data_IF_972537605825
#
_entry.id   IF_972537605825
#
_cell.length_a   1.000
_cell.length_b   1.000
_cell.length_c   1.000
_cell.angle_alpha   90.00
_cell.angle_beta   90.00
_cell.angle_gamma   90.00
#
_symmetry.space_group_name_H-M   'P 1'
#
loop_
_entity.id
_entity.type
_entity.pdbx_description
1 polymer ?
#
# COMPACT_ATOMS: atom_id res chain seq x y z
N UNK A 1 -22.87 -2.34 -1.35
CA UNK A 1 -21.69 -3.23 -2.21
C UNK A 1 -21.41 -4.48 -1.67
N UNK A 2 -20.86 -5.42 -2.16
CA UNK A 2 -21.28 -6.99 -1.10
C UNK A 2 -19.56 -7.32 -1.57
N UNK A 3 -19.31 -8.40 -0.47
CA UNK A 3 -17.72 -8.55 -1.08
C UNK A 3 -17.86 -9.81 -1.41
N UNK A 4 -17.24 -9.61 -2.80
CA UNK A 4 -17.11 -11.04 -3.83
C UNK A 4 -16.24 -11.86 -3.57
N UNK A 5 -14.69 -11.71 -3.47
CA UNK A 5 -13.56 -12.73 -2.47
C UNK A 5 -12.78 -11.81 -1.69
N UNK A 6 -12.39 -12.67 -1.24
CA UNK A 6 -10.81 -11.97 -0.71
C UNK A 6 -9.95 -13.35 -0.47
N UNK A 7 -8.77 -12.82 -0.86
CA UNK A 7 -7.59 -14.02 -1.53
C UNK A 7 -6.11 -13.34 -0.94
N UNK A 8 -5.38 -14.35 0.03
CA UNK A 8 -4.22 -13.55 0.52
C UNK A 8 -2.91 -13.96 -0.22
N UNK A 9 -2.45 -13.36 -1.00
CA UNK A 9 -1.58 -13.63 -2.11
C UNK A 9 -0.48 -13.92 -1.27
N UNK A 10 -0.14 -13.34 -0.36
CA UNK A 10 1.35 -13.26 0.82
C UNK A 10 1.16 -13.26 1.67
N UNK A 11 2.12 -13.23 2.75
CA UNK A 11 1.83 -12.99 4.06
C UNK A 11 1.83 -11.64 4.72
N UNK A 12 1.94 -10.79 3.37
CA UNK A 12 1.88 -9.67 3.77
C UNK A 12 0.49 -8.51 2.72
N UNK A 13 0.53 -9.48 1.82
CA UNK A 13 -0.56 -8.71 0.76
C UNK A 13 -1.53 -9.59 0.96
N UNK A 14 -3.39 -8.73 1.36
CA UNK A 14 -4.29 -9.49 0.96
C UNK A 14 -4.80 -8.66 -0.03
N UNK A 15 -6.36 -9.21 -1.15
CA UNK A 15 -6.51 -8.63 -1.77
C UNK A 15 -8.05 -9.20 -1.83
N UNK A 16 -8.86 -7.89 -1.47
CA UNK A 16 -10.71 -7.94 -1.18
C UNK A 16 -11.16 -7.08 -2.68
N UNK A 17 -12.19 -7.84 -2.85
CA UNK A 17 -12.71 -7.56 -4.55
C UNK A 17 -14.05 -7.37 -3.74
N UNK A 18 -14.60 -6.34 -4.15
CA UNK A 18 -16.08 -5.78 -3.89
C UNK A 18 -16.24 -5.57 -5.15
N UNK A 19 -17.99 -6.22 -5.17
CA UNK A 19 -18.99 -5.78 -6.24
C UNK A 19 -20.15 -5.46 -6.06
N UNK A 20 -20.41 -4.54 -6.61
CA UNK A 20 -22.22 -4.35 -6.12
C UNK A 20 -22.90 -4.70 -7.56
N UNK A 21 -24.33 -5.25 -6.95
CA UNK A 21 -25.12 -5.58 -7.75
C UNK A 21 -26.09 -4.66 -8.78
N UNK A 22 -25.57 -4.28 -10.45
CA UNK A 22 -25.58 -3.17 -10.95
C UNK A 22 -24.75 -2.83 -12.00
N UNK A 23 -24.37 -1.99 -13.18
CA UNK A 23 -23.47 -1.40 -13.70
C UNK A 23 -22.32 -0.65 -13.33
N UNK A 24 -22.34 -0.62 -11.70
CA UNK A 24 -20.84 -0.10 -11.38
C UNK A 24 -19.83 -0.93 -11.64
N UNK A 25 -18.82 -0.71 -12.26
CA UNK A 25 -17.50 -1.45 -11.87
C UNK A 25 -17.00 -2.22 -10.61
N UNK A 26 -16.09 -3.18 -10.83
CA UNK A 26 -15.59 -3.89 -9.36
C UNK A 26 -14.52 -2.54 -8.84
N UNK A 27 -14.41 -2.76 -7.60
CA UNK A 27 -13.18 -2.24 -6.79
C UNK A 27 -12.17 -3.40 -6.18
N UNK A 28 -11.46 -3.94 -6.76
CA UNK A 28 -10.33 -4.14 -6.20
C UNK A 28 -9.55 -3.51 -4.83
N UNK A 29 -9.75 -3.41 -3.33
CA UNK A 29 -8.61 -3.46 -2.33
C UNK A 29 -7.32 -4.18 -2.05
N UNK A 30 -6.38 -3.72 -2.25
CA UNK A 30 -4.96 -4.32 -1.76
C UNK A 30 -5.11 -3.88 -0.62
N UNK A 31 -4.65 -4.76 0.39
CA UNK A 31 -4.69 -4.13 2.04
C UNK A 31 -3.02 -5.29 2.54
N UNK A 32 -2.22 -4.12 2.54
CA UNK A 32 -0.64 -4.22 2.78
C UNK A 32 -0.24 -4.12 4.01
N UNK A 33 0.69 -5.07 4.42
CA UNK A 33 1.59 -4.58 5.42
C UNK A 33 3.14 -4.96 5.07
N UNK A 34 3.70 -3.13 4.76
CA UNK A 34 4.96 -3.62 4.35
C UNK A 34 6.05 -4.22 5.39
N UNK A 35 7.48 -4.09 5.02
CA UNK A 35 8.38 -4.37 5.54
C UNK A 35 8.68 -3.43 6.68
N UNK A 36 9.18 -3.54 7.88
CA UNK A 36 9.79 -2.23 8.77
C UNK A 36 11.27 -2.07 8.38
N UNK A 37 11.73 -1.00 8.66
CA UNK A 37 12.86 -0.39 8.18
C UNK A 37 14.09 -1.68 9.07
N UNK A 38 13.48 -2.80 9.51
CA UNK A 38 14.88 -3.45 9.82
C UNK A 38 14.69 -4.97 9.56
N UNK A 39 14.21 -4.98 8.41
CA UNK A 39 14.11 -6.33 7.11
C UNK A 39 15.29 -5.82 6.52
N UNK A 40 15.68 -6.63 5.46
CA UNK A 40 16.84 -6.31 4.52
C UNK A 40 16.65 -5.42 3.19
N UNK A 41 16.86 -4.73 2.37
CA UNK A 41 16.49 -4.50 1.57
C UNK A 41 16.26 -4.74 0.37
N UNK A 42 16.38 -6.37 0.29
CA UNK A 42 16.01 -7.03 -0.94
C UNK A 42 14.44 -7.72 -0.44
N UNK A 43 14.25 -7.86 0.77
CA UNK A 43 12.73 -8.23 1.40
C UNK A 43 11.95 -7.44 1.20
N UNK A 44 12.45 -5.57 1.06
CA UNK A 44 11.57 -4.73 0.76
C UNK A 44 11.06 -4.62 -0.38
N UNK A 45 12.05 -4.71 -1.41
CA UNK A 45 12.17 -4.86 -2.72
C UNK A 45 11.44 -5.48 -3.26
N UNK A 46 11.74 -6.74 -2.71
CA UNK A 46 10.76 -8.54 -3.42
C UNK A 46 9.00 -7.71 -3.01
N UNK A 47 8.50 -7.27 -1.75
CA UNK A 47 8.00 -7.09 -1.17
C UNK A 47 7.00 -5.87 -2.25
N UNK A 48 7.83 -4.60 -3.30
CA UNK A 48 6.88 -3.90 -4.06
C UNK A 48 6.58 -4.46 -4.78
N UNK A 49 8.06 -4.81 -5.71
CA UNK A 49 7.48 -6.13 -7.15
C UNK A 49 6.44 -6.83 -6.72
N UNK A 50 6.36 -8.07 -5.67
CA UNK A 50 5.05 -8.44 -5.33
C UNK A 50 3.66 -7.95 -5.72
N UNK A 51 3.62 -6.74 -4.81
CA UNK A 51 2.79 -5.72 -4.59
C UNK A 51 2.28 -5.00 -6.09
N UNK A 52 3.43 -4.84 -7.14
CA UNK A 52 3.43 -3.97 -8.66
C UNK A 52 2.67 -5.20 -9.19
N UNK A 53 3.07 -6.20 -8.79
CA UNK A 53 3.11 -7.57 -10.16
C UNK A 53 1.27 -7.92 -9.93
N UNK A 54 0.69 -7.67 -8.32
CA UNK A 54 -0.40 -8.07 -8.26
C UNK A 54 -1.39 -7.04 -8.84
N UNK A 55 -1.04 -5.56 -8.51
CA UNK A 55 -1.83 -4.40 -8.80
C UNK A 55 -1.93 -4.92 -10.52
N UNK A 56 -0.83 -4.66 -11.51
CA UNK A 56 -1.06 -4.96 -12.82
C UNK A 56 -2.12 -5.84 -13.42
N UNK A 57 -1.29 -7.42 -12.75
CA UNK A 57 -2.59 -8.16 -12.89
C UNK A 57 -3.91 -8.44 -12.65
N UNK A 58 -4.26 -7.90 -11.92
CA UNK A 58 -6.03 -7.57 -11.45
C UNK A 58 -6.50 -7.19 -12.45
N UNK A 59 -7.46 -7.25 -12.98
CA UNK A 59 -8.60 -6.44 -14.37
C UNK A 59 -9.32 -5.78 -13.99
N UNK A 60 -9.69 -5.18 -12.56
CA UNK A 60 -10.32 -4.25 -11.97
C UNK A 60 -10.26 -3.15 -12.42
N UNK A 61 -11.09 -2.40 -12.79
CA UNK A 61 -11.00 -0.87 -13.26
C UNK A 61 -11.06 -0.04 -12.00
N UNK A 62 -11.54 -0.15 -11.13
CA UNK A 62 -10.73 0.61 -9.95
C UNK A 62 -9.90 -0.51 -8.72
N UNK A 63 -8.79 0.07 -8.78
CA UNK A 63 -8.04 -0.31 -7.34
C UNK A 63 -7.55 0.56 -6.31
N UNK A 64 -7.90 0.23 -5.13
CA UNK A 64 -6.94 0.75 -4.08
C UNK A 64 -5.97 0.21 -3.33
N UNK A 65 -4.89 1.03 -3.19
CA UNK A 65 -3.84 0.19 -2.01
C UNK A 65 -4.19 0.57 -0.68
N UNK A 66 -4.54 -0.03 0.39
CA UNK A 66 -4.19 0.60 1.78
C UNK A 66 -3.55 -0.62 2.65
N UNK A 67 -3.48 0.42 3.73
CA UNK A 67 -2.39 -0.63 5.07
C UNK A 67 -1.39 0.03 4.98
N UNK A 68 -0.78 -0.46 6.33
CA UNK A 68 0.74 -0.21 6.68
C UNK A 68 2.19 0.10 6.00
N UNK A 69 2.16 1.00 5.44
CA UNK A 69 3.19 1.37 4.74
C UNK A 69 4.60 1.31 5.59
N UNK A 70 4.80 1.42 6.75
CA UNK A 70 5.85 1.37 7.79
C UNK A 70 6.75 2.41 7.90
N UNK A 71 6.47 3.53 6.61
CA UNK A 71 7.57 4.69 6.18
C UNK A 71 7.58 5.27 7.30
N UNK A 72 8.44 6.03 7.51
CA UNK A 72 8.81 7.18 8.73
C UNK A 72 8.53 8.25 8.25
N UNK A 73 8.26 8.55 9.14
CA UNK A 73 7.96 10.32 8.84
C UNK A 73 9.19 10.89 8.87
N UNK A 74 9.92 11.63 8.88
CA UNK A 74 11.13 12.17 8.98
C UNK A 74 10.94 14.00 8.91
N UNK A 75 12.30 14.71 9.19
CA UNK A 75 12.74 16.16 9.25
C UNK A 75 11.73 16.97 8.10
N UNK A 76 10.95 17.76 8.49
CA UNK A 76 10.15 18.91 7.42
C UNK A 76 10.94 18.70 6.26
N UNK A 77 10.77 18.70 4.92
CA UNK A 77 11.46 19.11 3.53
C UNK A 77 11.50 20.59 2.81
N UNK A 78 10.41 21.14 3.68
CA UNK A 78 9.79 22.81 3.37
C UNK A 78 8.82 23.65 4.29
N UNK A 79 9.02 24.82 4.50
CA UNK A 79 8.30 25.51 5.34
C UNK A 79 6.57 26.00 5.61
N UNK A 80 5.76 24.90 4.70
CA UNK A 80 4.35 25.17 4.39
C UNK A 80 3.58 24.41 5.09
N UNK A 81 4.15 23.05 5.91
CA UNK A 81 3.69 22.28 6.83
C UNK A 81 3.71 22.69 8.60
N UNK A 82 2.97 23.11 9.19
CA UNK A 82 2.49 23.37 10.55
C UNK A 82 2.35 22.27 11.65
N UNK A 83 2.67 21.28 11.16
CA UNK A 83 1.96 20.23 12.04
C UNK A 83 3.02 18.96 12.03
N UNK A 84 4.18 19.22 11.73
CA UNK A 84 5.53 18.12 11.94
C UNK A 84 6.56 18.82 12.59
N UNK A 85 6.79 18.17 13.95
CA UNK A 85 7.71 18.41 15.12
C UNK A 85 9.44 18.16 14.70
N UNK A 86 10.15 18.54 15.75
CA UNK A 86 11.87 19.37 15.17
C UNK A 86 12.32 18.17 15.69
N UNK A 87 11.72 16.45 16.02
CA UNK A 87 12.18 15.47 16.58
C UNK A 87 12.26 14.46 15.73
N UNK A 88 11.71 14.78 14.28
CA UNK A 88 11.60 13.50 13.27
C UNK A 88 13.08 12.88 13.05
N UNK A 89 13.00 11.46 12.74
CA UNK A 89 14.24 10.74 12.11
C UNK A 89 14.23 10.97 10.85
N UNK A 90 15.34 10.59 10.31
CA UNK A 90 15.37 10.74 8.51
C UNK A 90 14.16 9.68 7.68
N UNK A 91 13.85 10.02 6.66
CA UNK A 91 12.79 9.71 6.09
C UNK A 91 12.94 9.34 4.92
N UNK A 92 12.14 7.83 5.25
CA UNK A 92 12.23 7.09 4.35
C UNK A 92 10.89 6.28 3.25
N UNK A 93 11.07 6.34 2.22
CA UNK A 93 9.92 6.71 0.71
C UNK A 93 9.34 5.29 0.89
N UNK A 94 9.12 4.54 1.72
CA UNK A 94 8.33 3.18 1.70
C UNK A 94 6.91 3.78 1.28
N UNK A 95 6.17 4.70 1.26
CA UNK A 95 4.87 5.18 0.72
C UNK A 95 4.55 5.31 -0.68
N UNK A 96 6.18 6.15 -0.93
CA UNK A 96 6.07 6.63 -2.44
C UNK A 96 5.57 6.58 -3.82
N UNK A 97 6.04 4.92 -4.07
CA UNK A 97 6.31 4.16 -5.04
C UNK A 97 5.15 3.72 -5.68
N UNK A 98 4.13 4.08 -5.12
CA UNK A 98 2.51 3.61 -5.54
C UNK A 98 2.33 4.66 -6.49
#
# INVERSE_FOLDING_TARGET
MKIDSFEQLTTRIGRLRLKRFESIPALTVFVVYAPTSNYDEEEVEAFYMDLEKFYIEDHTFFKVTIGDFNAKIGPRRTSEERHIGTHGLEWYEQGERL
#
